data_IF_514468254896
#
_entry.id   IF_514468254896
#
_cell.length_a   1.000
_cell.length_b   1.000
_cell.length_c   1.000
_cell.angle_alpha   90.00
_cell.angle_beta   90.00
_cell.angle_gamma   90.00
#
_symmetry.space_group_name_H-M   'P 1'
#
loop_
_entity.id
_entity.type
_entity.pdbx_description
1 polymer ?
#
# COMPACT_ATOMS: atom_id res chain seq x y z
N UNK A 1 -31.19 24.52 -28.79
CA UNK A 1 -30.33 25.18 -28.74
C UNK A 1 -29.83 25.83 -27.12
N UNK A 2 -30.78 26.69 -27.31
CA UNK A 2 -30.71 27.53 -25.83
C UNK A 2 -30.60 26.58 -24.68
N UNK A 3 -31.78 25.38 -24.37
CA UNK A 3 -32.28 24.75 -23.46
C UNK A 3 -30.66 23.69 -23.28
N UNK A 4 -29.95 23.23 -24.36
CA UNK A 4 -28.74 22.11 -24.16
C UNK A 4 -27.61 23.21 -23.84
N UNK A 5 -27.56 24.16 -24.34
CA UNK A 5 -26.26 25.19 -24.03
C UNK A 5 -26.50 25.29 -21.94
N UNK A 6 -28.28 25.79 -21.72
CA UNK A 6 -28.15 25.79 -20.18
C UNK A 6 -28.05 24.63 -18.99
N UNK A 7 -28.42 23.18 -20.12
CA UNK A 7 -28.03 22.23 -19.65
C UNK A 7 -26.67 22.34 -19.51
N UNK A 8 -25.77 21.85 -20.31
CA UNK A 8 -24.35 21.84 -20.69
C UNK A 8 -23.10 22.99 -19.66
N UNK A 9 -24.23 24.18 -19.49
CA UNK A 9 -24.04 24.42 -18.47
C UNK A 9 -24.09 24.67 -17.01
N UNK A 10 -25.01 23.91 -16.44
CA UNK A 10 -25.11 23.87 -15.29
C UNK A 10 -24.67 22.12 -15.39
N UNK A 11 -24.47 21.53 -16.02
CA UNK A 11 -23.55 20.28 -15.53
C UNK A 11 -22.00 20.34 -15.30
N UNK A 12 -21.05 21.33 -16.26
CA UNK A 12 -20.14 22.35 -15.94
C UNK A 12 -20.14 22.66 -15.01
N UNK A 13 -20.67 23.37 -14.33
CA UNK A 13 -21.11 24.58 -12.62
C UNK A 13 -21.13 23.32 -11.74
N UNK A 14 -21.96 22.09 -12.30
CA UNK A 14 -22.00 21.39 -10.98
C UNK A 14 -20.22 20.35 -10.86
N UNK A 15 -19.62 19.61 -11.94
CA UNK A 15 -18.38 19.42 -12.26
C UNK A 15 -17.61 20.25 -11.14
N UNK A 16 -17.15 21.34 -11.60
CA UNK A 16 -16.75 22.61 -11.15
C UNK A 16 -16.53 23.21 -9.66
N UNK A 17 -17.97 22.32 -8.72
CA UNK A 17 -18.39 22.41 -7.60
C UNK A 17 -18.08 21.26 -7.06
N UNK A 18 -17.45 20.22 -7.72
CA UNK A 18 -17.32 18.93 -6.92
C UNK A 18 -15.55 18.54 -7.35
N UNK A 19 -14.80 19.33 -7.99
CA UNK A 19 -13.62 19.48 -7.95
C UNK A 19 -12.83 19.32 -6.90
N UNK A 20 -13.13 20.05 -5.87
CA UNK A 20 -12.21 19.97 -4.37
C UNK A 20 -12.36 18.97 -3.62
N UNK A 21 -13.78 18.26 -3.92
CA UNK A 21 -14.14 17.11 -3.19
C UNK A 21 -13.66 15.84 -4.08
N UNK A 22 -13.04 15.73 -4.83
CA UNK A 22 -12.54 14.91 -5.93
C UNK A 22 -11.19 14.79 -5.68
N UNK A 23 -11.08 15.88 -5.54
CA UNK A 23 -9.29 16.14 -5.00
C UNK A 23 -8.94 15.30 -3.80
N UNK A 24 -9.81 15.88 -2.82
CA UNK A 24 -9.63 15.23 -1.28
C UNK A 24 -9.90 13.44 -1.81
N UNK A 25 -10.84 12.91 -1.98
CA UNK A 25 -11.03 11.54 -2.47
C UNK A 25 -9.98 11.17 -2.87
N UNK A 26 -9.01 11.82 -3.99
CA UNK A 26 -8.26 10.93 -4.53
C UNK A 26 -6.88 11.13 -3.94
N UNK A 27 -6.71 12.33 -2.77
CA UNK A 27 -5.49 12.41 -1.97
C UNK A 27 -5.93 11.15 -1.08
N UNK A 28 -7.17 10.91 -0.19
CA UNK A 28 -7.52 10.12 0.74
C UNK A 28 -7.30 8.58 -0.27
N UNK A 29 -7.58 8.45 -1.19
CA UNK A 29 -7.23 7.11 -2.28
C UNK A 29 -5.97 6.67 -2.34
N UNK A 30 -4.86 7.54 -2.52
CA UNK A 30 -3.30 7.25 -2.93
C UNK A 30 -3.10 7.16 -1.21
N UNK A 31 -3.69 7.92 -0.21
CA UNK A 31 -3.18 7.45 0.95
C UNK A 31 -3.62 5.60 1.66
N UNK A 32 -4.77 5.27 0.74
CA UNK A 32 -4.99 4.30 1.59
C UNK A 32 -4.03 2.87 0.30
N UNK A 33 -3.90 3.46 -0.83
CA UNK A 33 -3.21 2.26 -1.53
C UNK A 33 -1.63 2.45 -1.35
N UNK A 34 -0.94 3.92 -0.58
CA UNK A 34 0.30 3.81 0.37
C UNK A 34 0.77 2.83 1.96
N UNK A 35 -0.43 3.02 2.41
CA UNK A 35 -0.70 2.74 4.06
C UNK A 35 -0.64 0.88 3.43
N UNK A 36 -1.37 0.81 2.41
CA UNK A 36 -1.51 -1.10 2.19
C UNK A 36 -0.17 -1.71 1.55
N UNK A 37 0.22 -0.69 0.76
CA UNK A 37 1.52 -1.40 0.11
C UNK A 37 2.98 -0.98 1.60
N UNK A 38 2.39 -0.35 2.05
CA UNK A 38 3.91 -0.23 3.49
C UNK A 38 3.14 -1.54 4.82
N UNK A 39 1.64 -2.11 4.83
CA UNK A 39 1.65 -3.36 5.77
C UNK A 39 2.63 -4.47 4.72
N UNK A 40 1.95 -4.58 3.11
CA UNK A 40 2.69 -5.49 2.47
C UNK A 40 4.15 -5.32 2.50
N UNK A 41 4.76 -4.33 2.30
CA UNK A 41 6.53 -4.14 2.34
C UNK A 41 6.58 -4.84 4.11
N UNK A 42 6.13 -4.58 4.99
CA UNK A 42 6.34 -5.10 6.62
C UNK A 42 6.45 -6.24 6.80
N UNK A 43 5.40 -7.32 5.59
CA UNK A 43 5.62 -8.92 5.49
C UNK A 43 6.43 -9.37 4.95
N UNK A 44 6.61 -8.30 3.78
CA UNK A 44 8.25 -8.96 3.06
C UNK A 44 9.26 -9.01 3.77
N UNK A 45 9.39 -7.72 3.96
CA UNK A 45 10.80 -7.71 5.26
C UNK A 45 10.93 -8.67 6.29
N UNK A 46 9.89 -9.06 7.14
CA UNK A 46 9.57 -9.72 8.06
C UNK A 46 9.77 -11.46 7.59
N UNK A 47 9.37 -11.74 6.81
CA UNK A 47 9.46 -13.33 6.00
C UNK A 47 10.54 -13.33 5.95
N UNK A 48 11.10 -11.98 5.06
CA UNK A 48 12.83 -12.70 4.64
C UNK A 48 13.26 -12.36 5.61
N UNK A 49 13.60 -11.60 6.65
CA UNK A 49 13.98 -12.26 7.69
C UNK A 49 13.69 -13.54 8.54
N UNK A 50 12.80 -13.78 8.61
CA UNK A 50 12.70 -15.10 9.03
C UNK A 50 13.07 -16.47 8.65
N UNK A 51 13.54 -16.41 7.36
CA UNK A 51 14.57 -17.29 6.62
C UNK A 51 15.52 -17.04 6.93
N UNK A 52 16.01 -15.99 6.99
CA UNK A 52 17.66 -16.05 7.42
C UNK A 52 18.15 -16.79 8.83
N UNK A 53 19.56 -17.44 8.14
CA UNK A 53 19.43 -18.40 9.10
C UNK A 53 20.43 -17.33 10.89
N UNK A 54 20.44 -18.26 11.95
CA UNK A 54 20.72 -17.27 13.05
C UNK A 54 22.45 -16.70 13.21
N UNK A 55 22.90 -18.39 12.79
CA UNK A 55 24.61 -18.28 12.82
C UNK A 55 25.17 -18.46 11.73
N UNK A 56 25.23 -19.59 10.87
CA UNK A 56 25.83 -19.33 9.65
C UNK A 56 25.32 -19.58 8.41
N UNK A 57 26.29 -19.17 7.38
CA UNK A 57 26.00 -19.42 6.08
C UNK A 57 25.03 -18.15 6.10
N UNK A 58 25.07 -17.16 6.28
CA UNK A 58 24.22 -15.62 5.94
C UNK A 58 24.49 -15.22 4.56
N UNK A 59 25.58 -14.89 4.39
CA UNK A 59 25.29 -14.68 2.95
C UNK A 59 25.18 -15.26 1.73
N UNK A 60 24.99 -16.82 2.25
CA UNK A 60 24.53 -17.75 1.12
C UNK A 60 23.24 -17.37 0.87
N UNK A 61 22.48 -17.53 1.78
CA UNK A 61 21.30 -17.34 2.56
C UNK A 61 20.36 -16.40 1.77
N UNK A 62 20.87 -15.23 2.40
CA UNK A 62 20.39 -14.18 1.23
C UNK A 62 20.46 -13.99 -0.29
N UNK A 63 21.70 -14.62 -0.29
CA UNK A 63 21.68 -14.48 -1.86
C UNK A 63 20.98 -15.12 -2.51
N UNK A 64 20.56 -16.69 -2.05
CA UNK A 64 19.50 -17.70 -2.41
C UNK A 64 17.96 -17.37 -2.42
N UNK A 65 17.88 -15.74 -1.23
CA UNK A 65 16.42 -15.34 -0.73
C UNK A 65 16.21 -14.06 -1.85
N UNK A 66 17.13 -13.41 -2.41
CA UNK A 66 17.69 -12.24 -3.29
C UNK A 66 16.86 -12.90 -4.63
N UNK A 67 17.71 -14.43 -5.16
CA UNK A 67 17.52 -15.27 -6.54
C UNK A 67 16.25 -16.09 -6.37
N UNK A 68 15.72 -15.98 -5.35
CA UNK A 68 14.12 -16.47 -5.55
C UNK A 68 12.94 -16.00 -4.45
N UNK A 69 13.57 -14.31 -4.65
CA UNK A 69 12.41 -13.22 -4.44
C UNK A 69 11.23 -13.44 -4.70
N UNK A 70 10.87 -14.10 -6.24
CA UNK A 70 9.04 -13.64 -6.41
C UNK A 70 8.60 -15.29 -5.47
N UNK A 71 9.41 -16.38 -5.38
CA UNK A 71 8.77 -17.54 -4.91
C UNK A 71 8.84 -16.72 -3.35
N UNK A 72 9.37 -16.16 -2.47
CA UNK A 72 9.24 -15.91 -1.60
C UNK A 72 7.77 -15.00 -1.49
N UNK A 73 7.91 -13.81 -2.11
CA UNK A 73 6.49 -12.83 -2.37
C UNK A 73 5.29 -13.49 -2.32
N UNK A 74 5.84 -14.92 -3.67
CA UNK A 74 4.08 -15.90 -3.99
C UNK A 74 3.70 -16.40 -2.24
N UNK A 75 4.73 -16.94 -1.44
CA UNK A 75 4.49 -17.29 0.00
C UNK A 75 3.72 -16.38 0.97
N UNK A 76 4.59 -14.87 1.10
CA UNK A 76 3.61 -13.98 1.80
C UNK A 76 2.33 -13.65 1.61
N UNK A 77 1.91 -14.02 0.12
CA UNK A 77 0.69 -13.56 -0.31
C UNK A 77 -0.64 -14.83 0.03
N UNK A 78 0.06 -15.73 -0.50
CA UNK A 78 -0.60 -16.97 0.30
C UNK A 78 -0.80 -16.91 1.61
N UNK A 79 0.04 -16.51 2.71
CA UNK A 79 0.00 -17.02 4.03
C UNK A 79 -0.34 -15.57 4.61
N UNK A 80 -0.81 -14.52 3.97
CA UNK A 80 -1.51 -13.20 4.71
C UNK A 80 -2.83 -13.02 3.84
N UNK A 81 -3.16 -13.91 2.87
CA UNK A 81 -4.40 -13.43 1.74
C UNK A 81 -4.38 -11.98 1.49
N UNK A 82 -3.24 -12.03 0.74
CA UNK A 82 -3.18 -10.84 -0.15
C UNK A 82 -2.99 -10.60 -1.62
N UNK A 83 -3.99 -9.65 -2.17
CA UNK A 83 -4.03 -9.58 -3.18
C UNK A 83 -3.01 -9.78 -4.79
N UNK A 84 -3.18 -9.99 -5.90
CA UNK A 84 -1.85 -9.77 -6.29
C UNK A 84 -1.06 -8.15 -6.72
N UNK A 85 -2.32 -7.74 -7.30
CA UNK A 85 -2.12 -6.32 -7.16
C UNK A 85 -1.67 -5.23 -6.61
N UNK A 86 -1.93 -5.69 -5.33
CA UNK A 86 -1.07 -4.81 -4.25
C UNK A 86 0.48 -4.91 -4.24
N UNK A 87 1.03 -6.00 -4.81
CA UNK A 87 2.72 -6.36 -4.79
C UNK A 87 3.12 -5.37 -5.92
N UNK A 88 4.39 -4.45 -5.35
CA UNK A 88 5.42 -3.78 -5.98
C UNK A 88 5.65 -4.99 -7.05
N UNK A 89 6.64 -4.12 -7.87
CA UNK A 89 7.43 -4.99 -8.99
C UNK A 89 8.66 -5.55 -8.22
N UNK A 90 8.77 -7.13 -8.59
CA UNK A 90 9.15 -8.14 -7.75
C UNK A 90 11.41 -7.55 -8.20
N UNK A 91 11.31 -6.79 -8.89
CA UNK A 91 12.46 -6.68 -9.90
C UNK A 91 13.39 -5.47 -8.96
N UNK A 92 12.36 -4.59 -8.72
CA UNK A 92 13.13 -3.53 -8.27
C UNK A 92 13.43 -3.16 -7.06
N UNK A 93 12.58 -4.32 -6.04
CA UNK A 93 12.94 -4.43 -4.67
C UNK A 93 13.87 -5.56 -4.34
N UNK A 94 13.89 -6.59 -5.75
CA UNK A 94 15.40 -7.05 -5.48
C UNK A 94 16.92 -6.55 -5.86
N UNK A 95 16.26 -5.68 -6.82
CA UNK A 95 17.76 -4.27 -6.88
C UNK A 95 18.05 -3.93 -5.35
N UNK A 96 17.34 -3.19 -4.92
CA UNK A 96 17.17 -2.25 -3.83
C UNK A 96 17.56 -3.50 -2.57
N UNK A 97 17.23 -4.37 -2.61
CA UNK A 97 17.66 -5.70 -1.86
C UNK A 97 19.17 -5.94 -1.24
N UNK A 98 19.70 -5.98 -2.94
CA UNK A 98 21.10 -6.28 -2.88
C UNK A 98 21.92 -5.45 -1.94
N UNK A 99 21.56 -4.11 -1.81
CA UNK A 99 22.44 -3.25 -0.71
C UNK A 99 22.54 -3.87 0.57
N UNK A 100 21.28 -4.02 1.30
CA UNK A 100 20.71 -4.01 2.56
C UNK A 100 21.34 -5.30 3.17
N UNK A 101 21.54 -5.89 4.51
CA UNK A 101 21.73 -6.74 5.19
C UNK A 101 20.35 -7.03 5.91
N UNK A 102 19.78 -8.44 5.12
CA UNK A 102 18.75 -8.63 5.70
C UNK A 102 18.70 -9.03 7.18
N UNK A 103 19.41 -9.76 7.66
CA UNK A 103 19.74 -9.91 8.92
C UNK A 103 19.92 -8.75 10.34
N UNK A 104 19.98 -7.42 9.79
CA UNK A 104 19.69 -6.11 10.43
C UNK A 104 18.76 -6.17 10.36
N UNK A 105 17.38 -6.50 9.45
CA UNK A 105 15.98 -6.38 9.61
C UNK A 105 14.94 -6.48 10.78
N UNK A 106 13.91 -5.85 10.92
CA UNK A 106 13.58 -5.72 12.26
C UNK A 106 12.40 -7.18 11.78
N UNK A 107 12.06 -7.90 13.22
CA UNK A 107 10.58 -8.57 13.23
C UNK A 107 9.51 -7.66 12.98
N UNK A 108 8.56 -8.49 12.33
CA UNK A 108 7.11 -7.81 12.03
C UNK A 108 6.48 -7.44 13.97
N UNK A 109 6.20 -6.14 13.96
CA UNK A 109 5.31 -5.86 15.14
C UNK A 109 3.73 -5.98 15.01
N UNK A 110 3.61 -6.96 15.35
CA UNK A 110 1.97 -7.04 15.13
C UNK A 110 1.10 -5.47 15.60
N UNK A 111 1.18 -4.67 16.88
CA UNK A 111 1.08 -3.76 16.75
C UNK A 111 0.83 -2.95 15.75
N UNK A 112 2.65 -2.61 15.35
CA UNK A 112 2.01 -1.50 14.15
C UNK A 112 1.51 -1.95 13.06
N UNK A 113 1.20 -3.52 12.80
CA UNK A 113 0.41 -3.67 11.71
C UNK A 113 -1.33 -3.38 12.27
N UNK A 114 -1.93 -3.75 13.41
CA UNK A 114 -2.97 -3.19 13.89
C UNK A 114 -3.10 -2.08 13.94
N UNK A 115 -2.54 -0.87 14.10
CA UNK A 115 -3.04 0.35 13.91
C UNK A 115 -3.00 0.86 12.44
N UNK A 116 -2.07 0.01 11.30
CA UNK A 116 -2.58 0.95 10.30
C UNK A 116 -4.06 -0.08 9.68
N UNK A 117 -4.43 -1.31 10.18
CA UNK A 117 -5.59 -1.93 10.07
C UNK A 117 -6.97 -1.23 10.26
N UNK A 118 -6.46 -0.83 11.90
CA UNK A 118 -7.96 0.03 12.69
C UNK A 118 -8.15 1.08 11.80
N UNK A 119 -6.80 1.54 11.15
CA UNK A 119 -6.84 3.35 10.31
C UNK A 119 -7.93 3.17 9.28
N UNK A 120 -7.31 1.92 8.13
CA UNK A 120 -7.99 1.83 6.95
C UNK A 120 -9.41 1.59 7.41
N UNK A 121 -10.09 0.61 8.59
CA UNK A 121 -10.92 -0.31 8.89
C UNK A 121 -11.93 1.05 9.19
N UNK A 122 -11.82 2.07 10.13
CA UNK A 122 -12.30 2.81 11.03
C UNK A 122 -11.98 4.30 10.38
N UNK A 123 -10.90 4.44 11.03
CA UNK A 123 -10.34 6.00 11.31
C UNK A 123 -10.75 6.66 9.83
N UNK A 124 -10.15 6.27 8.61
CA UNK A 124 -10.68 7.03 7.09
C UNK A 124 -12.40 6.92 6.44
N UNK A 125 -13.33 5.91 6.72
CA UNK A 125 -14.08 6.05 6.68
C UNK A 125 -15.05 7.17 7.52
N UNK A 126 -14.36 7.02 8.86
CA UNK A 126 -15.28 7.88 9.70
C UNK A 126 -15.20 9.45 9.49
N UNK A 127 -13.62 9.76 9.05
CA UNK A 127 -12.88 10.96 8.27
C UNK A 127 -13.23 11.13 7.14
N UNK A 128 -13.80 10.33 6.23
CA UNK A 128 -14.86 10.80 4.81
C UNK A 128 -16.03 11.13 5.17
N UNK A 129 -16.93 10.39 5.90
CA UNK A 129 -18.15 10.79 6.63
C UNK A 129 -18.32 12.52 7.35
N UNK A 130 -17.44 13.20 7.90
CA UNK A 130 -16.89 14.33 8.31
C UNK A 130 -16.48 15.12 7.14
N UNK A 131 -16.05 14.70 6.20
CA UNK A 131 -15.57 15.44 4.68
C UNK A 131 -17.05 16.38 4.30
N UNK A 132 -17.87 16.94 4.60
CA UNK A 132 -19.25 17.95 3.86
C UNK A 132 -18.31 18.47 2.73
N UNK A 133 -18.95 18.80 0.91
CA UNK A 133 -18.45 19.23 0.07
C UNK A 133 -18.68 21.23 0.93
N UNK A 134 -17.68 22.00 1.10
CA UNK A 134 -18.04 23.07 1.50
C UNK A 134 -18.82 24.23 0.51
N UNK A 135 -19.07 24.00 -0.77
CA UNK A 135 -20.20 24.18 -1.47
C UNK A 135 -21.59 23.16 -1.66
N UNK A 136 -21.62 22.60 -0.39
CA UNK A 136 -23.35 21.78 -0.37
C UNK A 136 -24.30 22.75 0.48
#
# INVERSE_FOLDING_TARGET
GKELFEKEQEDLLSDLKDIPKAACDRRINEFVKRARAAKIHAYIISHIKKEMPAMMGKSKAQQKLIDNLAGEFGKVQREFHLPPGDFRNVEHFRESLRGYNIDKFEKLKPKMIQVVDDMLAYDIPNLLKNFKNPYD
#
